data_IF_609593241701
#
_entry.id   IF_609593241701
#
_cell.length_a   1.000
_cell.length_b   1.000
_cell.length_c   1.000
_cell.angle_alpha   90.00
_cell.angle_beta   90.00
_cell.angle_gamma   90.00
#
_symmetry.space_group_name_H-M   'P 1'
#
loop_
_entity.id
_entity.type
_entity.pdbx_description
1 polymer ?
#
# COMPACT_ATOMS: atom_id res chain seq x y z
N UNK A 1 -11.10 3.10 -12.14
CA UNK A 1 -9.48 3.70 -11.94
C UNK A 1 -9.16 3.67 -10.71
N UNK A 2 -7.82 2.99 -10.11
CA UNK A 2 -7.71 3.02 -8.89
C UNK A 2 -7.16 4.07 -8.60
N UNK A 3 -7.31 5.56 -8.80
CA UNK A 3 -7.08 6.90 -8.73
C UNK A 3 -8.13 7.16 -7.52
N UNK A 4 -7.96 6.79 -6.40
CA UNK A 4 -9.08 6.92 -4.99
C UNK A 4 -7.70 7.79 -4.20
N UNK A 5 -7.76 8.59 -3.46
CA UNK A 5 -7.22 9.73 -2.50
C UNK A 5 -7.09 8.57 -1.02
N UNK A 6 -7.76 7.84 -0.96
CA UNK A 6 -7.89 7.05 0.23
C UNK A 6 -6.87 6.04 0.79
N UNK A 7 -5.72 5.39 -0.32
CA UNK A 7 -4.60 4.45 -0.40
C UNK A 7 -3.54 5.64 -0.13
N UNK A 8 -3.23 6.67 -0.80
CA UNK A 8 -2.78 7.40 -1.10
C UNK A 8 -2.46 8.18 0.55
N UNK A 9 -3.41 8.59 1.30
CA UNK A 9 -3.67 9.39 2.70
C UNK A 9 -3.10 8.29 3.56
N UNK A 10 -3.90 7.30 3.01
CA UNK A 10 -3.30 5.87 4.01
C UNK A 10 -2.15 5.41 4.34
N UNK A 11 -1.58 5.45 2.95
CA UNK A 11 -0.28 4.82 3.34
C UNK A 11 1.13 6.17 3.36
N UNK A 12 0.36 7.19 3.63
CA UNK A 12 1.31 8.51 3.64
C UNK A 12 1.12 8.84 5.27
N UNK A 13 -0.14 8.49 5.98
CA UNK A 13 0.03 8.28 7.65
C UNK A 13 0.82 7.16 8.12
N UNK A 14 0.68 5.47 7.66
CA UNK A 14 1.35 4.61 8.11
C UNK A 14 3.03 4.77 7.92
N UNK A 15 3.40 5.01 6.72
CA UNK A 15 4.70 5.13 6.83
C UNK A 15 5.46 7.12 7.51
N UNK A 16 4.09 7.89 7.60
CA UNK A 16 4.96 9.25 8.15
C UNK A 16 5.42 8.86 9.62
N UNK A 17 4.09 8.02 9.73
CA UNK A 17 4.33 7.61 11.47
C UNK A 17 5.53 7.03 11.72
N UNK A 18 5.98 6.02 10.99
CA UNK A 18 7.02 5.44 11.00
C UNK A 18 8.19 6.00 11.27
N UNK A 19 8.11 7.48 9.99
CA UNK A 19 9.25 8.32 9.52
C UNK A 19 9.15 9.08 11.16
N UNK A 20 8.03 9.81 11.60
CA UNK A 20 8.11 10.01 13.03
C UNK A 20 8.05 9.47 14.30
N UNK A 21 8.46 8.24 14.37
CA UNK A 21 8.69 7.36 15.70
C UNK A 21 10.36 7.38 15.50
N UNK A 22 10.60 7.77 14.14
CA UNK A 22 12.46 7.40 13.93
C UNK A 22 12.96 9.09 14.69
N UNK A 23 12.48 10.16 14.17
CA UNK A 23 12.49 11.42 14.46
C UNK A 23 12.71 11.57 15.90
N UNK A 24 11.07 11.07 16.53
CA UNK A 24 11.10 11.16 18.27
C UNK A 24 11.60 10.27 18.60
N UNK A 25 12.61 9.40 18.72
CA UNK A 25 13.30 8.21 19.05
C UNK A 25 13.87 9.01 20.25
N UNK A 26 14.80 10.26 19.80
CA UNK A 26 15.15 11.26 20.88
C UNK A 26 14.49 11.70 22.54
N UNK A 27 13.03 11.25 22.18
CA UNK A 27 12.69 12.04 23.25
C UNK A 27 12.15 10.53 24.35
N UNK A 28 11.88 8.98 23.77
CA UNK A 28 11.06 8.65 24.42
C UNK A 28 12.27 7.06 24.97
N UNK A 29 13.38 6.95 24.44
CA UNK A 29 14.67 6.31 24.29
C UNK A 29 15.39 6.80 25.43
N UNK A 30 16.26 6.19 26.63
CA UNK A 30 17.42 6.14 27.16
C UNK A 30 18.92 6.40 26.10
N UNK A 31 19.66 7.14 26.58
CA UNK A 31 20.77 7.40 25.11
C UNK A 31 21.89 5.84 25.87
N UNK A 32 21.59 5.11 24.09
CA UNK A 32 22.42 3.72 24.05
C UNK A 32 23.26 3.71 23.09
N UNK A 33 24.04 2.82 23.67
CA UNK A 33 25.48 3.05 22.04
C UNK A 33 24.77 2.86 20.66
N UNK A 34 23.36 2.08 20.67
CA UNK A 34 22.79 1.65 19.27
C UNK A 34 21.77 2.42 19.12
N UNK A 35 21.77 3.52 19.72
CA UNK A 35 20.49 4.50 19.39
C UNK A 35 20.61 5.47 18.14
N UNK A 36 21.53 5.87 17.71
CA UNK A 36 21.97 6.40 16.41
C UNK A 36 21.33 5.67 15.62
N UNK A 37 22.09 4.26 15.04
CA UNK A 37 21.49 3.04 14.55
C UNK A 37 19.95 2.99 14.13
N UNK A 38 19.27 2.80 15.26
CA UNK A 38 17.86 2.86 15.68
C UNK A 38 17.05 3.66 15.09
N UNK A 39 17.90 4.78 14.86
CA UNK A 39 16.86 6.37 14.21
C UNK A 39 17.29 6.05 13.04
N UNK A 40 18.33 6.09 12.53
CA UNK A 40 18.49 5.98 11.20
C UNK A 40 18.07 4.82 10.32
N UNK A 41 17.59 3.70 10.78
CA UNK A 41 16.86 2.07 10.42
C UNK A 41 15.59 2.86 10.12
N UNK A 42 15.09 3.66 10.65
CA UNK A 42 13.61 3.80 11.41
C UNK A 42 13.28 4.42 10.35
N UNK A 43 13.98 5.78 10.00
CA UNK A 43 13.99 6.77 9.28
C UNK A 43 14.08 6.36 7.66
N UNK A 44 15.43 6.00 7.72
CA UNK A 44 15.52 5.20 6.25
C UNK A 44 14.24 4.28 5.77
N UNK A 45 14.47 3.59 6.54
CA UNK A 45 12.89 2.03 6.12
C UNK A 45 11.67 2.86 5.96
N UNK A 46 11.30 3.78 6.53
CA UNK A 46 9.80 4.41 6.53
C UNK A 46 9.82 5.45 5.31
N UNK A 47 11.03 6.07 5.16
CA UNK A 47 10.93 6.62 4.00
C UNK A 47 11.27 6.07 2.51
N UNK A 48 12.06 5.22 2.27
CA UNK A 48 12.27 4.02 1.34
C UNK A 48 11.08 3.11 1.19
N UNK A 49 10.01 2.67 1.99
CA UNK A 49 8.74 2.14 1.82
C UNK A 49 8.05 2.73 1.12
N UNK A 50 7.80 4.07 1.86
CA UNK A 50 6.44 4.76 0.94
C UNK A 50 7.16 5.54 -0.22
N UNK A 51 8.34 5.68 -0.65
CA UNK A 51 8.73 5.93 -2.00
C UNK A 51 8.57 4.70 -2.87
N UNK A 52 8.67 3.29 -2.68
CA UNK A 52 9.10 2.08 -3.33
C UNK A 52 7.09 1.89 -3.74
N UNK A 53 6.17 2.01 -2.27
CA UNK A 53 5.22 1.68 -2.65
C UNK A 53 4.66 3.20 -3.86
N UNK A 54 5.15 4.32 -3.13
CA UNK A 54 3.97 5.56 -4.20
C UNK A 54 4.52 4.75 -5.38
N UNK A 55 5.68 5.07 -5.84
CA UNK A 55 6.30 4.57 -7.51
C UNK A 55 5.45 3.21 -7.86
N UNK A 56 5.10 2.35 -7.31
CA UNK A 56 4.40 1.21 -7.85
C UNK A 56 3.18 1.77 -7.64
N UNK A 57 2.58 2.12 -6.85
CA UNK A 57 0.82 2.79 -7.60
C UNK A 57 0.56 4.08 -8.48
N UNK A 58 1.59 5.38 -8.71
CA UNK A 58 1.57 6.07 -9.52
C UNK A 58 2.07 4.97 -10.63
N UNK A 59 2.62 3.95 -11.01
CA UNK A 59 2.96 3.61 -11.87
C UNK A 59 1.54 3.26 -12.94
N UNK A 60 0.94 2.14 -11.91
CA UNK A 60 -0.54 1.60 -12.53
C UNK A 60 -1.65 3.25 -12.82
N UNK A 61 -1.21 4.27 -12.73
CA UNK A 61 -2.44 5.15 -12.08
C UNK A 61 -2.95 5.61 -13.59
N UNK A 62 -2.25 5.21 -14.71
CA UNK A 62 -2.71 5.71 -15.91
C UNK A 62 -2.24 4.84 -16.84
N UNK A 63 -2.69 3.44 -16.95
CA UNK A 63 -1.67 1.88 -17.65
C UNK A 63 -2.06 2.35 -19.15
N UNK A 64 -1.16 2.41 -20.31
CA UNK A 64 -0.86 2.40 -21.30
C UNK A 64 -1.34 1.02 -21.57
N UNK A 65 -1.38 -0.14 -20.94
CA UNK A 65 -0.68 -1.16 -21.45
C UNK A 65 -1.64 -2.22 -20.47
N UNK A 66 -2.60 -2.76 -20.88
CA UNK A 66 -3.78 -4.15 -20.61
C UNK A 66 -3.10 -5.23 -20.72
N UNK A 67 -3.53 -6.21 -19.78
CA UNK A 67 -3.11 -7.34 -19.45
C UNK A 67 -3.40 -8.58 -21.31
N UNK A 68 -2.99 -9.26 -21.20
CA UNK A 68 -3.42 -10.11 -22.65
C UNK A 68 -3.71 -11.51 -22.05
N UNK A 69 -4.45 -11.82 -21.76
CA UNK A 69 -5.05 -13.17 -21.59
C UNK A 69 -5.84 -13.64 -22.72
N UNK A 70 -5.53 -15.25 -22.17
CA UNK A 70 -6.31 -16.33 -23.63
C UNK A 70 -7.71 -16.40 -23.01
N UNK A 71 -8.63 -16.87 -23.84
CA UNK A 71 -10.07 -16.55 -23.94
C UNK A 71 -10.21 -17.47 -22.68
N UNK A 72 -10.00 -19.42 -22.59
CA UNK A 72 -10.22 -19.47 -21.14
C UNK A 72 -9.48 -19.13 -20.07
N UNK A 73 -9.15 -18.12 -19.88
CA UNK A 73 -8.71 -17.49 -18.87
C UNK A 73 -9.64 -16.09 -18.03
N UNK A 74 -9.69 -15.50 -19.63
CA UNK A 74 -11.23 -14.75 -19.57
C UNK A 74 -12.27 -15.12 -19.15
N UNK A 75 -12.81 -16.56 -19.57
CA UNK A 75 -14.28 -17.11 -19.05
C UNK A 75 -13.81 -17.14 -17.39
N UNK A 76 -12.93 -18.04 -17.06
CA UNK A 76 -12.48 -18.34 -15.87
C UNK A 76 -12.69 -17.48 -15.14
N UNK A 77 -12.13 -16.31 -15.38
CA UNK A 77 -12.08 -14.59 -14.23
C UNK A 77 -13.68 -14.05 -14.46
N UNK A 78 -13.98 -14.33 -15.63
CA UNK A 78 -15.36 -13.96 -15.75
C UNK A 78 -16.69 -15.06 -14.67
N UNK A 79 -16.30 -15.88 -14.75
CA UNK A 79 -17.21 -16.61 -14.42
C UNK A 79 -16.83 -16.60 -12.21
N UNK A 80 -15.77 -16.49 -12.13
CA UNK A 80 -15.44 -16.55 -10.75
C UNK A 80 -15.53 -14.99 -9.80
N UNK A 81 -15.48 -14.09 -10.85
CA UNK A 81 -15.41 -12.49 -10.03
C UNK A 81 -16.54 -12.10 -10.17
N UNK A 82 -17.71 -12.28 -11.58
CA UNK A 82 -18.99 -12.18 -11.35
C UNK A 82 -19.81 -13.03 -10.16
N UNK A 83 -19.55 -14.12 -9.75
CA UNK A 83 -20.27 -14.86 -8.60
C UNK A 83 -19.89 -14.54 -7.09
N UNK A 84 -18.50 -13.67 -7.31
CA UNK A 84 -18.02 -13.00 -6.07
C UNK A 84 -19.39 -11.94 -6.17
N UNK A 85 -19.50 -11.01 -7.14
CA UNK A 85 -20.05 -9.72 -7.13
C UNK A 85 -21.49 -9.87 -6.90
N UNK A 86 -21.85 -10.95 -7.31
CA UNK A 86 -23.26 -11.38 -6.99
C UNK A 86 -23.37 -11.52 -5.87
N UNK A 87 -23.29 -12.49 -5.34
CA UNK A 87 -22.89 -12.67 -3.72
C UNK A 87 -22.87 -11.74 -2.62
N UNK A 88 -21.70 -11.01 -2.99
CA UNK A 88 -21.14 -9.66 -1.92
C UNK A 88 -22.54 -8.65 -2.18
N UNK A 89 -23.13 -8.21 -3.17
CA UNK A 89 -24.45 -7.81 -3.81
C UNK A 89 -25.85 -8.12 -2.90
N UNK A 90 -25.58 -9.40 -3.14
CA UNK A 90 -26.96 -9.81 -2.56
C UNK A 90 -27.17 -10.43 -0.93
N UNK A 91 -25.93 -10.59 -0.36
CA UNK A 91 -25.77 -10.27 1.45
C UNK A 91 -26.10 -8.72 1.88
N UNK A 92 -25.43 -7.73 1.00
CA UNK A 92 -25.74 -6.69 1.52
C UNK A 92 -27.13 -6.42 1.52
N UNK A 93 -28.18 -6.23 0.48
CA UNK A 93 -29.47 -6.54 0.41
C UNK A 93 -30.23 -7.15 1.54
N UNK A 94 -29.98 -7.68 2.71
CA UNK A 94 -30.63 -8.72 3.23
C UNK A 94 -30.56 -8.12 4.62
#
# INVERSE_FOLDING_TARGET
>A
MGASAIPVVAFTILWGIVVFLGVALPLFVPKGPNRGILQVLLILTGFTSWLFWLCCYMAQMNPLIGPKLDNVTILIMAREWLIVYIYEHSLITS
#
